data_IF_819219993768
#
_entry.id   IF_819219993768
#
_cell.length_a   1.000
_cell.length_b   1.000
_cell.length_c   1.000
_cell.angle_alpha   90.00
_cell.angle_beta   90.00
_cell.angle_gamma   90.00
#
_symmetry.space_group_name_H-M   'P 1'
#
loop_
_entity.id
_entity.type
_entity.pdbx_description
1 polymer ?
#
# COMPACT_ATOMS: atom_id res chain seq x y z
N UNK A 1 -21.27 -6.56 -6.28
CA UNK A 1 -21.24 -5.15 -5.56
C UNK A 1 -19.92 -4.95 -6.18
N UNK A 2 -19.39 -3.90 -7.02
CA UNK A 2 -18.15 -3.86 -7.65
C UNK A 2 -17.25 -3.33 -7.01
N UNK A 3 -15.97 -3.18 -6.61
CA UNK A 3 -15.11 -2.84 -5.69
C UNK A 3 -13.92 -2.13 -6.29
N UNK A 4 -14.01 -0.75 -5.80
CA UNK A 4 -13.03 -0.35 -6.44
C UNK A 4 -11.22 -0.27 -5.74
N UNK A 5 -9.99 -0.38 -6.92
CA UNK A 5 -9.28 -0.56 -6.63
C UNK A 5 -8.26 0.45 -6.79
N UNK A 6 -7.72 0.99 -5.18
CA UNK A 6 -6.41 2.55 -5.40
C UNK A 6 -5.32 1.83 -5.24
N UNK A 7 -4.76 2.30 -6.34
CA UNK A 7 -3.05 2.17 -6.38
C UNK A 7 -2.23 3.67 -5.84
N UNK A 8 -1.74 3.25 -4.71
CA UNK A 8 -0.50 4.44 -4.04
C UNK A 8 0.84 3.78 -4.28
N UNK A 9 1.62 4.56 -4.94
CA UNK A 9 2.81 4.78 -4.58
C UNK A 9 3.38 5.00 -3.55
N UNK A 10 4.29 4.94 -2.83
CA UNK A 10 4.84 5.23 -1.89
C UNK A 10 6.01 5.49 -1.60
N UNK A 11 6.76 6.25 -0.69
CA UNK A 11 7.89 6.56 0.01
C UNK A 11 8.19 6.44 1.45
N UNK A 12 8.98 5.32 2.29
CA UNK A 12 9.47 5.67 3.16
C UNK A 12 10.71 6.07 3.59
N UNK A 13 10.74 6.31 4.52
CA UNK A 13 12.43 7.04 5.27
C UNK A 13 13.58 5.66 5.04
N UNK A 14 14.99 6.67 5.14
CA UNK A 14 15.63 5.51 4.43
C UNK A 14 15.43 4.04 5.18
N UNK A 15 15.54 2.99 4.34
CA UNK A 15 15.57 1.47 4.84
C UNK A 15 14.88 1.02 5.69
N UNK A 16 13.71 1.71 6.07
CA UNK A 16 12.44 1.48 6.43
C UNK A 16 11.92 0.29 5.66
N UNK A 17 11.28 -0.05 4.79
CA UNK A 17 10.49 -0.65 4.19
C UNK A 17 10.63 -1.82 3.96
N UNK A 18 12.54 -2.45 4.07
CA UNK A 18 14.13 -2.85 4.20
C UNK A 18 14.10 -3.49 5.12
N UNK A 19 14.05 -2.97 6.13
CA UNK A 19 14.18 -3.19 7.68
C UNK A 19 12.96 -3.90 8.54
N UNK A 20 11.75 -2.99 8.10
CA UNK A 20 10.57 -3.66 8.59
C UNK A 20 9.22 -3.42 7.62
N UNK A 21 8.94 -4.24 7.04
CA UNK A 21 8.01 -4.58 6.02
C UNK A 21 6.81 -4.56 6.71
N UNK A 22 6.80 -5.34 7.75
CA UNK A 22 5.81 -5.18 8.46
C UNK A 22 4.58 -4.08 8.70
N UNK A 23 5.74 -3.42 9.46
CA UNK A 23 5.41 -1.74 9.58
C UNK A 23 4.80 -0.95 8.45
N UNK A 24 5.14 -0.81 7.23
CA UNK A 24 4.84 -0.07 6.17
C UNK A 24 3.29 -1.10 5.82
N UNK A 25 3.06 -2.20 5.94
CA UNK A 25 2.07 -2.81 5.65
C UNK A 25 0.70 -2.60 6.93
N UNK A 26 1.14 -2.60 8.05
CA UNK A 26 0.26 -2.11 9.18
C UNK A 26 -0.63 -1.19 8.93
N UNK A 27 0.49 0.12 8.40
CA UNK A 27 -0.08 1.66 8.15
C UNK A 27 -0.86 1.40 7.36
N UNK A 28 -0.81 0.40 6.13
CA UNK A 28 -2.38 0.40 4.90
C UNK A 28 -3.03 -0.07 4.91
N UNK A 29 -2.92 -1.20 6.14
CA UNK A 29 -4.19 -2.09 6.52
C UNK A 29 -5.04 -0.90 7.82
N UNK A 30 -4.39 -0.10 8.39
CA UNK A 30 -4.81 0.26 9.42
C UNK A 30 -5.62 1.71 8.60
N UNK A 31 -5.05 2.75 7.71
CA UNK A 31 -5.33 3.44 6.76
C UNK A 31 -6.78 3.02 6.01
N UNK A 32 -6.77 1.69 5.32
CA UNK A 32 -8.06 1.47 4.70
C UNK A 32 -9.03 0.93 5.54
N UNK A 33 -8.61 0.02 6.71
CA UNK A 33 -9.64 -0.17 7.91
C UNK A 33 -10.34 0.59 8.18
N UNK A 34 -9.82 1.59 9.08
CA UNK A 34 -9.99 3.08 9.12
C UNK A 34 -11.19 3.47 8.59
N UNK A 35 -11.48 3.11 7.51
CA UNK A 35 -12.53 3.96 5.63
C UNK A 35 -13.27 2.92 5.80
N UNK A 36 -13.13 2.05 5.84
CA UNK A 36 -14.11 1.01 5.68
C UNK A 36 -13.71 -0.12 4.13
N UNK A 37 -11.76 0.22 3.87
CA UNK A 37 -11.79 -0.31 2.64
C UNK A 37 -10.97 -1.66 3.39
N UNK A 38 -10.03 -2.57 2.32
CA UNK A 38 -9.35 -3.31 2.59
C UNK A 38 -8.02 -3.18 2.14
N UNK A 39 -6.68 -3.57 2.88
CA UNK A 39 -5.47 -3.74 2.31
C UNK A 39 -5.73 -5.13 1.46
N UNK A 40 -5.29 -4.80 -0.48
CA UNK A 40 -5.14 -6.38 -1.00
C UNK A 40 -3.88 -6.66 -0.95
N UNK A 41 -2.72 -5.30 -1.56
CA UNK A 41 -1.68 -6.07 -1.16
C UNK A 41 -0.37 -5.19 -0.93
N UNK A 42 1.15 -5.53 -0.55
CA UNK A 42 1.98 -4.08 -0.95
C UNK A 42 3.24 -4.69 -0.97
N UNK A 43 3.95 -4.00 -1.78
CA UNK A 43 5.06 -4.69 -2.30
C UNK A 43 6.39 -3.85 -2.31
N UNK A 44 7.35 -3.85 -2.21
CA UNK A 44 8.46 -3.09 -2.33
C UNK A 44 9.40 -2.98 -3.23
N UNK A 45 10.17 -1.87 -3.75
CA UNK A 45 11.10 -1.97 -4.88
C UNK A 45 11.92 -2.86 -4.75
N UNK A 46 12.50 -3.77 -5.72
CA UNK A 46 13.54 -4.96 -5.70
C UNK A 46 14.87 -4.00 -6.53
N UNK A 47 13.74 -4.32 -7.39
CA UNK A 47 15.25 -4.28 -9.02
C UNK A 47 14.95 -2.40 -9.55
N UNK A 48 14.83 -1.93 -8.97
CA UNK A 48 15.23 -0.03 -9.27
C UNK A 48 14.86 0.14 -10.43
N UNK A 49 13.63 -0.15 -11.07
CA UNK A 49 13.51 0.07 -12.23
C UNK A 49 12.59 1.24 -12.65
N UNK A 50 13.02 2.50 -11.80
CA UNK A 50 12.41 3.96 -11.70
C UNK A 50 11.51 4.21 -10.27
N UNK A 51 11.90 3.41 -9.26
CA UNK A 51 11.79 3.76 -7.97
C UNK A 51 12.82 3.17 -7.42
N UNK A 52 13.26 4.06 -6.18
CA UNK A 52 14.11 4.27 -5.30
C UNK A 52 13.89 2.78 -4.22
N UNK A 53 14.89 2.88 -3.97
CA UNK A 53 14.60 1.64 -2.95
C UNK A 53 13.91 1.49 -1.72
N UNK A 54 13.77 2.83 -1.23
CA UNK A 54 12.59 3.01 -0.06
C UNK A 54 11.46 3.33 -0.81
N UNK A 55 11.21 3.18 -1.92
CA UNK A 55 9.69 3.13 -2.61
C UNK A 55 8.85 1.82 -2.75
N UNK A 56 7.48 1.69 -2.98
CA UNK A 56 7.06 0.66 -3.28
C UNK A 56 5.18 1.10 -3.41
N UNK A 57 4.96 -0.06 -3.82
CA UNK A 57 3.27 -0.02 -4.21
C UNK A 57 2.28 -0.42 -3.27
N UNK A 58 1.00 -0.31 -2.73
CA UNK A 58 0.26 -0.59 -2.01
C UNK A 58 -0.96 -0.82 -2.95
N UNK A 59 -1.78 -1.85 -2.56
CA UNK A 59 -3.00 -1.65 -3.57
C UNK A 59 -4.29 -1.64 -2.39
N UNK A 60 -5.66 -0.58 -2.00
CA UNK A 60 -6.57 -0.99 -1.58
C UNK A 60 -7.78 -1.12 -2.05
N UNK A 61 -8.78 -2.07 -1.47
CA UNK A 61 -9.84 -2.36 -2.05
C UNK A 61 -10.84 -1.98 -1.38
N UNK A 62 -12.05 -0.79 -1.96
CA UNK A 62 -12.95 -0.03 -1.74
C UNK A 62 -14.11 -0.22 -2.08
N UNK A 63 -15.63 -0.38 -1.18
CA UNK A 63 -16.70 -0.81 -1.83
C UNK A 63 -17.15 0.49 -2.57
N UNK A 64 -17.69 -0.47 -3.55
CA UNK A 64 -18.48 0.66 -4.64
C UNK A 64 -19.54 1.52 -3.90
N UNK A 65 -19.53 2.61 -4.03
CA UNK A 65 -20.31 3.61 -2.99
C UNK A 65 -21.44 3.64 -4.03
N UNK A 66 -21.76 3.44 -5.18
CA UNK A 66 -22.92 3.33 -6.64
C UNK A 66 -23.92 2.18 -5.55
N UNK A 67 -24.48 2.09 -4.67
CA UNK A 67 -25.60 1.45 -4.38
C UNK A 67 -26.70 2.32 -3.64
#
# INVERSE_FOLDING_TARGET
MSRIFEYCHYRTGPRVVQSDPPLVRAEFERRAGDHGGKLFGCWRNMVGLGMSRDEGIAVTAWPDEAT
#
